data_IF_664422094251
#
_entry.id   IF_664422094251
#
_cell.length_a   1.000
_cell.length_b   1.000
_cell.length_c   1.000
_cell.angle_alpha   90.00
_cell.angle_beta   90.00
_cell.angle_gamma   90.00
#
_symmetry.space_group_name_H-M   'P 1'
#
loop_
_entity.id
_entity.type
_entity.pdbx_description
1 polymer ?
#
# COMPACT_ATOMS: atom_id res chain seq x y z
N UNK A 1 12.90 -2.36 -18.46
CA UNK A 1 13.03 -1.41 -17.97
C UNK A 1 13.85 -1.27 -16.45
N UNK A 2 14.56 -0.34 -15.64
CA UNK A 2 15.21 -0.24 -14.41
C UNK A 2 13.77 -0.02 -13.56
N UNK A 3 14.26 -1.28 -12.12
CA UNK A 3 13.29 -0.66 -11.10
C UNK A 3 13.17 0.69 -10.69
N UNK A 4 11.52 1.20 -10.10
CA UNK A 4 11.46 2.02 -10.20
C UNK A 4 11.04 1.87 -8.53
N UNK A 5 11.90 2.53 -7.62
CA UNK A 5 11.94 2.33 -6.02
C UNK A 5 10.20 2.94 -5.43
N UNK A 6 9.64 3.97 -6.26
CA UNK A 6 8.43 4.32 -5.69
C UNK A 6 7.55 3.64 -5.79
N UNK A 7 7.28 2.58 -7.18
CA UNK A 7 5.60 2.07 -7.75
C UNK A 7 5.91 0.91 -6.98
N UNK A 8 4.77 0.56 -6.43
CA UNK A 8 4.72 -0.52 -5.64
C UNK A 8 3.16 -1.15 -6.38
N UNK A 9 2.81 -2.17 -5.71
CA UNK A 9 1.09 -2.62 -5.85
C UNK A 9 0.63 -3.01 -4.60
N UNK A 10 -0.72 -3.60 -4.40
CA UNK A 10 -1.40 -4.09 -3.33
C UNK A 10 -1.26 -5.47 -4.12
N UNK A 11 -1.20 -6.51 -3.14
CA UNK A 11 -0.83 -8.19 -3.73
C UNK A 11 -2.74 -8.73 -3.14
N UNK A 12 -3.30 -9.06 -3.91
CA UNK A 12 -4.15 -9.84 -3.60
C UNK A 12 -3.92 -11.63 -3.40
N UNK A 13 -3.00 -11.88 -3.43
CA UNK A 13 -2.48 -13.26 -3.24
C UNK A 13 -2.91 -14.25 -4.47
N UNK A 14 -2.77 -13.74 -5.66
CA UNK A 14 -4.11 -14.75 -7.04
C UNK A 14 -3.13 -15.29 -7.52
N UNK A 15 -1.26 -14.91 -7.59
CA UNK A 15 -0.32 -15.40 -8.22
C UNK A 15 1.01 -14.99 -8.35
N UNK A 16 1.85 -15.67 -7.78
CA UNK A 16 2.92 -15.36 -7.90
C UNK A 16 3.72 -15.39 -8.70
N UNK A 17 3.28 -15.31 -9.99
CA UNK A 17 3.18 -14.47 -11.11
C UNK A 17 3.64 -12.95 -11.56
N UNK A 18 2.73 -12.46 -10.33
CA UNK A 18 2.66 -10.92 -10.08
C UNK A 18 3.58 -10.09 -10.36
N UNK A 19 4.29 -10.23 -9.00
CA UNK A 19 5.78 -9.74 -8.89
C UNK A 19 6.59 -10.00 -9.88
N UNK A 20 6.24 -11.33 -10.60
CA UNK A 20 7.62 -11.45 -12.46
C UNK A 20 7.24 -10.21 -13.13
N UNK A 21 5.70 -10.52 -13.26
CA UNK A 21 5.05 -9.27 -14.58
C UNK A 21 5.20 -8.16 -14.07
N UNK A 22 5.21 -7.70 -13.07
CA UNK A 22 5.36 -6.43 -12.22
C UNK A 22 6.79 -6.02 -11.77
N UNK A 23 7.91 -6.31 -12.75
CA UNK A 23 8.56 -6.48 -11.71
C UNK A 23 9.54 -5.08 -12.55
N UNK A 24 9.16 -3.76 -12.65
CA UNK A 24 9.60 -2.71 -12.50
C UNK A 24 9.41 -2.17 -10.98
N UNK A 25 8.21 -2.69 -9.97
CA UNK A 25 7.68 -2.29 -9.27
C UNK A 25 8.50 -2.76 -7.72
N UNK A 26 9.35 -1.72 -6.87
CA UNK A 26 10.16 -1.45 -5.94
C UNK A 26 9.48 -2.09 -5.04
N UNK A 27 8.25 -2.34 -4.49
CA UNK A 27 7.80 -3.03 -3.00
C UNK A 27 6.46 -3.62 -3.23
N UNK A 28 5.94 -4.15 -2.94
CA UNK A 28 4.25 -4.57 -2.96
C UNK A 28 4.20 -5.02 -1.60
N UNK A 29 2.65 -4.69 -0.73
CA UNK A 29 2.11 -5.17 0.06
C UNK A 29 0.69 -5.95 0.32
N UNK A 30 0.50 -6.82 0.98
CA UNK A 30 -0.85 -7.68 0.94
C UNK A 30 -1.81 -7.26 2.15
N UNK A 31 -1.83 -6.50 3.37
CA UNK A 31 -2.65 -6.22 4.30
C UNK A 31 -2.31 -7.09 5.60
N UNK A 32 -1.12 -8.14 5.20
CA UNK A 32 -0.28 -9.13 6.40
C UNK A 32 0.80 -8.73 7.02
N UNK A 33 1.27 -9.35 7.72
CA UNK A 33 2.56 -9.69 8.39
C UNK A 33 3.47 -10.19 8.05
N UNK A 34 2.67 -11.54 7.15
CA UNK A 34 3.43 -12.74 6.18
C UNK A 34 2.82 -12.41 4.85
N UNK A 35 4.06 -12.49 4.07
CA UNK A 35 3.94 -12.33 2.51
C UNK A 35 3.19 -13.53 1.97
N UNK A 36 1.84 -13.13 1.51
CA UNK A 36 0.97 -14.11 0.47
C UNK A 36 1.40 -15.19 -0.43
N UNK A 37 2.60 -14.80 -0.83
CA UNK A 37 3.21 -15.30 -2.21
C UNK A 37 4.09 -16.22 -1.27
N UNK A 38 4.33 -16.68 -0.62
CA UNK A 38 4.98 -17.19 0.67
C UNK A 38 4.01 -18.28 1.20
N UNK A 39 2.66 -18.57 1.21
CA UNK A 39 1.75 -19.30 1.57
C UNK A 39 2.40 -20.96 0.85
N UNK A 40 2.09 -22.27 1.47
CA UNK A 40 1.86 -23.22 0.33
C UNK A 40 0.79 -23.13 -0.31
N UNK A 41 0.79 -24.04 -1.72
CA UNK A 41 -0.22 -23.44 -2.42
C UNK A 41 -0.76 -22.45 -3.34
N UNK A 42 0.04 -21.08 -3.33
CA UNK A 42 0.10 -20.04 -3.81
C UNK A 42 0.33 -20.40 -5.39
N UNK A 43 -0.53 -20.16 -6.40
CA UNK A 43 -0.17 -20.48 -7.59
C UNK A 43 0.38 -19.88 -8.63
N UNK A 44 1.22 -20.02 -9.40
CA UNK A 44 2.02 -19.23 -10.20
C UNK A 44 3.50 -20.29 -10.18
N UNK A 45 4.66 -19.61 -10.41
CA UNK A 45 5.81 -19.61 -10.61
C UNK A 45 6.38 -19.04 -9.33
N UNK A 46 6.46 -19.32 -8.34
CA UNK A 46 6.73 -19.25 -6.82
C UNK A 46 8.06 -18.91 -7.04
N UNK A 47 8.41 -20.33 -7.12
CA UNK A 47 9.94 -20.64 -7.18
C UNK A 47 11.17 -19.78 -7.48
N UNK A 48 10.46 -19.46 -8.94
CA UNK A 48 11.29 -18.21 -9.89
C UNK A 48 11.15 -16.92 -9.05
N UNK A 49 9.54 -16.44 -8.63
CA UNK A 49 9.93 -15.19 -7.96
C UNK A 49 10.37 -14.79 -7.11
N UNK A 50 10.72 -15.97 -6.02
CA UNK A 50 11.39 -15.83 -4.70
C UNK A 50 12.96 -16.08 -5.00
N UNK A 51 13.87 -16.10 -6.29
CA UNK A 51 14.64 -16.65 -6.82
C UNK A 51 15.18 -15.42 -7.76
N UNK A 52 14.65 -15.14 -8.45
CA UNK A 52 14.06 -13.54 -9.59
C UNK A 52 13.77 -12.49 -9.28
N UNK A 53 12.68 -12.27 -8.59
CA UNK A 53 11.86 -11.19 -8.29
C UNK A 53 12.59 -10.44 -7.10
N UNK A 54 13.52 -11.14 -5.79
CA UNK A 54 13.57 -10.94 -4.95
C UNK A 54 12.77 -10.66 -3.78
N UNK A 55 11.65 -11.61 -3.47
CA UNK A 55 10.15 -11.49 -2.85
C UNK A 55 10.35 -10.61 -2.16
N UNK A 56 10.53 -11.08 -0.81
CA UNK A 56 11.15 -11.26 0.76
C UNK A 56 11.78 -9.39 0.50
N UNK A 57 12.38 -9.06 -0.23
CA UNK A 57 13.33 -7.63 -0.12
C UNK A 57 12.23 -6.39 -0.05
N UNK A 58 11.28 -7.48 -0.88
CA UNK A 58 10.38 -6.19 -1.87
C UNK A 58 8.98 -6.23 -0.97
N UNK A 59 8.99 -6.90 -0.36
CA UNK A 59 7.62 -7.04 0.83
C UNK A 59 7.68 -6.09 1.78
N UNK A 60 6.86 -5.34 2.24
CA UNK A 60 6.16 -4.45 3.15
C UNK A 60 5.06 -5.05 4.31
N UNK A 61 5.56 -5.74 5.52
CA UNK A 61 4.13 -5.62 6.41
C UNK A 61 3.41 -4.72 7.03
N UNK A 62 2.28 -5.41 7.74
CA UNK A 62 1.28 -4.47 7.65
C UNK A 62 0.17 -5.20 8.89
N UNK A 63 0.48 -4.24 9.73
CA UNK A 63 -0.75 -4.61 10.78
C UNK A 63 -2.52 -3.92 10.32
N UNK A 64 -3.40 -4.91 9.76
CA UNK A 64 -4.26 -4.23 9.38
C UNK A 64 -5.17 -3.69 10.30
N UNK A 65 -5.44 -4.38 11.02
CA UNK A 65 -6.31 -3.93 12.67
C UNK A 65 -5.81 -3.68 13.99
N UNK A 66 -6.07 -3.61 15.18
CA UNK A 66 -5.32 -3.26 16.31
C UNK A 66 -5.54 -5.06 16.86
N UNK A 67 -5.74 -5.77 16.16
CA UNK A 67 -6.31 -7.27 16.54
C UNK A 67 -4.61 -7.49 16.22
N UNK A 68 -4.06 -7.22 15.20
CA UNK A 68 -3.06 -7.71 14.44
C UNK A 68 -1.90 -7.68 15.34
N UNK A 69 -1.98 -6.50 16.21
CA UNK A 69 -0.27 -6.10 16.71
C UNK A 69 0.32 -7.00 17.43
N UNK A 70 0.11 -8.04 18.20
CA UNK A 70 0.36 -9.28 18.59
C UNK A 70 1.26 -10.35 17.78
N UNK A 71 0.36 -10.43 16.51
CA UNK A 71 0.58 -11.72 15.62
C UNK A 71 2.19 -11.09 15.19
N UNK A 72 2.95 -12.54 15.22
CA UNK A 72 4.57 -12.89 14.88
C UNK A 72 4.65 -12.72 13.73
N UNK A 73 5.73 -11.42 13.21
CA UNK A 73 6.17 -11.51 11.44
C UNK A 73 7.08 -13.01 11.52
N UNK A 74 6.80 -13.56 10.50
CA UNK A 74 7.91 -14.54 10.07
C UNK A 74 9.00 -14.16 9.65
N UNK A 75 10.32 -14.85 10.42
CA UNK A 75 12.01 -14.82 10.35
C UNK A 75 12.33 -13.87 9.00
N UNK A 76 12.02 -14.36 8.12
CA UNK A 76 12.23 -14.01 6.84
C UNK A 76 12.07 -12.36 5.96
N UNK A 77 10.42 -11.82 6.93
CA UNK A 77 10.15 -10.52 6.70
C UNK A 77 11.35 -9.42 6.57
N UNK A 78 11.52 -8.54 5.82
CA UNK A 78 12.29 -7.12 5.61
C UNK A 78 11.67 -5.89 6.06
N UNK A 79 12.50 -6.11 7.17
CA UNK A 79 12.20 -5.01 8.27
C UNK A 79 12.69 -3.84 8.18
N UNK A 80 12.77 -3.18 7.07
CA UNK A 80 13.07 -2.05 6.40
C UNK A 80 12.08 -1.06 6.68
N UNK A 81 10.69 -1.45 6.04
CA UNK A 81 9.67 -0.71 6.57
C UNK A 81 8.23 -1.58 7.22
N UNK A 82 7.58 -0.71 8.12
CA UNK A 82 6.11 -1.11 8.78
C UNK A 82 5.30 -0.29 8.21
N UNK A 83 4.44 -1.11 8.34
CA UNK A 83 2.94 -0.23 7.89
C UNK A 83 2.00 -0.49 8.93
N UNK A 84 1.64 0.70 9.43
CA UNK A 84 -0.09 0.40 10.45
C UNK A 84 -1.24 0.56 9.98
N UNK A 85 -1.86 0.58 10.37
CA UNK A 85 -3.37 0.09 10.61
C UNK A 85 -3.61 0.49 9.36
N UNK A 86 -5.20 -0.48 8.57
CA UNK A 86 -5.93 -0.18 7.39
C UNK A 86 -7.46 0.67 7.68
N UNK A 87 -7.35 1.59 7.23
CA UNK A 87 -8.67 2.72 7.24
C UNK A 87 -8.90 2.68 8.25
N UNK A 88 -8.46 2.68 9.58
CA UNK A 88 -9.30 2.90 11.04
C UNK A 88 -10.20 3.67 11.26
N UNK A 89 -10.31 5.00 10.31
CA UNK A 89 -11.20 5.81 10.40
C UNK A 89 -12.40 5.04 9.84
N UNK A 90 -12.35 4.06 8.70
CA UNK A 90 -13.53 3.66 8.45
C UNK A 90 -14.64 2.55 9.41
N UNK A 91 -15.89 2.66 9.14
CA UNK A 91 -16.89 1.96 9.97
C UNK A 91 -16.98 0.09 9.46
N UNK A 92 -16.35 0.01 7.94
CA UNK A 92 -16.61 -1.17 7.27
C UNK A 92 -15.03 -1.60 7.55
N UNK A 93 -14.57 -1.29 7.77
CA UNK A 93 -12.90 -1.79 8.36
C UNK A 93 -12.76 -2.37 9.79
N UNK A 94 -11.62 -1.60 10.31
CA UNK A 94 -11.43 -1.93 11.86
C UNK A 94 -12.05 -1.09 12.78
N UNK A 95 -12.50 0.34 12.13
CA UNK A 95 -13.53 1.31 13.08
C UNK A 95 -12.88 1.91 14.49
N UNK A 96 -11.41 2.01 14.33
CA UNK A 96 -10.54 2.60 15.55
C UNK A 96 -10.89 3.98 15.66
N UNK A 97 -11.12 4.51 16.54
CA UNK A 97 -10.55 5.93 16.87
C UNK A 97 -9.60 6.15 17.61
N UNK A 98 -8.97 7.43 17.05
CA UNK A 98 -7.66 8.42 16.86
C UNK A 98 -7.30 7.84 18.25
N UNK A 99 -7.71 7.91 19.31
CA UNK A 99 -6.79 7.78 20.42
C UNK A 99 -6.53 6.19 20.77
N UNK A 100 -7.47 4.95 20.41
CA UNK A 100 -7.23 3.98 20.70
C UNK A 100 -6.14 3.37 19.75
N UNK A 101 -6.26 3.55 17.97
CA UNK A 101 -5.07 3.55 17.70
C UNK A 101 -3.86 4.15 18.14
N UNK A 102 -3.59 5.34 18.90
CA UNK A 102 -2.49 5.91 19.32
C UNK A 102 -2.17 5.21 20.53
N UNK A 103 -3.14 4.64 21.34
CA UNK A 103 -2.53 3.47 22.35
C UNK A 103 -1.59 2.52 21.67
N UNK A 104 -1.82 1.46 20.55
CA UNK A 104 -1.72 0.57 20.36
C UNK A 104 -0.39 1.01 19.07
N UNK A 105 -0.23 1.97 19.16
CA UNK A 105 1.28 2.24 18.08
C UNK A 105 2.06 2.19 19.44
N UNK A 106 2.36 2.18 20.70
CA UNK A 106 3.13 1.65 21.59
C UNK A 106 3.96 0.80 21.37
N UNK A 107 2.75 -0.42 20.94
CA UNK A 107 3.35 -1.45 21.15
C UNK A 107 4.13 -2.30 19.20
N UNK A 108 3.40 -1.04 18.41
CA UNK A 108 3.94 -1.23 17.30
C UNK A 108 5.57 -0.27 16.53
N UNK A 109 5.72 0.12 17.87
CA UNK A 109 7.29 1.11 17.61
C UNK A 109 8.23 0.20 18.79
N UNK A 110 7.72 -1.16 19.28
CA UNK A 110 8.39 -1.68 20.76
C UNK A 110 8.73 -2.62 19.66
N UNK A 111 7.93 -3.05 18.63
CA UNK A 111 8.49 -4.63 17.97
C UNK A 111 8.73 -4.28 16.81
N UNK A 112 8.78 -3.38 16.06
CA UNK A 112 9.43 -2.78 15.24
C UNK A 112 10.94 -1.56 15.21
N UNK A 113 11.38 -1.58 16.16
CA UNK A 113 12.47 -0.36 16.42
C UNK A 113 12.84 -0.10 15.56
N UNK A 114 13.29 -1.05 14.91
CA UNK A 114 14.74 -0.62 13.42
C UNK A 114 13.55 0.18 12.34
N UNK A 115 12.71 -0.30 12.68
CA UNK A 115 11.83 -0.13 10.79
C UNK A 115 11.64 1.32 10.76
N UNK A 116 11.21 2.08 9.35
CA UNK A 116 10.96 3.00 9.60
C UNK A 116 9.06 2.72 9.34
N UNK A 117 8.78 3.69 9.89
CA UNK A 117 6.87 3.16 10.26
C UNK A 117 6.63 4.19 9.45
N UNK A 118 5.54 3.28 8.91
CA UNK A 118 4.54 4.03 8.04
C UNK A 118 3.24 4.42 8.63
N UNK A 119 2.47 5.08 8.61
CA UNK A 119 1.69 5.36 9.80
C UNK A 119 -0.04 4.63 9.20
N UNK A 120 -0.81 4.70 10.23
CA UNK A 120 -2.15 4.02 9.33
C UNK A 120 -2.53 5.22 8.49
N UNK A 121 -3.08 4.47 7.44
CA UNK A 121 -3.68 5.06 6.24
C UNK A 121 -5.18 4.84 6.25
N UNK A 122 -5.65 6.38 6.06
CA UNK A 122 -6.68 6.37 6.28
C UNK A 122 -7.58 6.73 5.03
N UNK A 123 -9.10 6.40 5.69
CA UNK A 123 -10.00 6.79 4.18
C UNK A 123 -10.50 7.66 4.14
N UNK A 124 -10.73 8.19 2.73
CA UNK A 124 -11.11 9.37 2.81
C UNK A 124 -10.44 10.63 3.07
N UNK A 125 -10.78 11.76 3.52
CA UNK A 125 -10.00 12.87 3.69
C UNK A 125 -9.47 12.53 5.56
N UNK A 126 -8.33 12.20 5.44
CA UNK A 126 -7.59 11.94 6.88
C UNK A 126 -7.21 12.23 7.55
N UNK A 127 -7.92 13.94 7.09
CA UNK A 127 -6.66 15.06 7.87
C UNK A 127 -7.69 15.29 9.36
N UNK A 128 -8.39 14.92 9.60
CA UNK A 128 -9.47 15.28 11.17
C UNK A 128 -9.29 14.20 11.81
N UNK A 129 -9.13 12.70 11.45
CA UNK A 129 -8.33 11.60 12.00
C UNK A 129 -7.21 11.83 12.34
N UNK A 130 -6.49 12.36 11.58
CA UNK A 130 -5.01 12.14 11.67
C UNK A 130 -4.49 13.52 12.71
N UNK A 131 -5.04 14.34 12.68
CA UNK A 131 -5.11 15.73 13.93
C UNK A 131 -5.34 15.11 14.63
N UNK A 132 -5.90 14.62 15.65
CA UNK A 132 -6.43 14.15 16.13
C UNK A 132 -5.31 12.57 17.08
N UNK A 133 -5.16 12.09 15.93
CA UNK A 133 -4.22 10.67 16.53
C UNK A 133 -2.58 11.01 16.92
N UNK A 134 -2.08 12.68 15.69
CA UNK A 134 -0.72 12.95 16.27
C UNK A 134 -0.74 13.89 17.57
N UNK A 135 -1.89 14.29 17.95
CA UNK A 135 -2.38 14.87 19.37
C UNK A 135 -2.50 13.90 20.28
N UNK A 136 -3.16 12.98 19.94
CA UNK A 136 -3.23 11.67 21.24
C UNK A 136 -1.97 11.40 21.59
N UNK A 137 -0.96 10.86 20.13
CA UNK A 137 0.22 10.41 20.56
C UNK A 137 0.83 11.27 21.00
N UNK A 138 0.96 12.60 21.26
CA UNK A 138 1.65 13.89 21.93
C UNK A 138 1.76 13.60 23.35
N UNK A 139 -0.07 13.80 23.68
CA UNK A 139 -0.74 13.64 24.78
C UNK A 139 0.14 12.52 25.57
N UNK A 140 -0.47 11.00 25.12
CA UNK A 140 0.44 9.91 25.37
C UNK A 140 2.07 9.95 25.79
N UNK A 141 2.63 10.27 24.81
CA UNK A 141 4.00 10.27 24.81
C UNK A 141 5.14 11.04 24.60
N UNK A 142 4.23 12.87 25.32
CA UNK A 142 5.27 14.20 25.43
C UNK A 142 5.82 14.78 23.53
N UNK A 143 6.23 15.61 23.86
CA UNK A 143 6.57 16.17 22.98
C UNK A 143 7.12 15.05 21.33
N UNK A 144 7.87 14.35 22.01
CA UNK A 144 8.52 13.41 21.08
C UNK A 144 6.90 12.65 19.90
N UNK A 145 6.18 12.67 20.62
CA UNK A 145 4.51 11.61 20.43
C UNK A 145 5.21 10.54 19.90
N UNK A 146 4.38 9.61 18.84
CA UNK A 146 4.96 8.36 18.06
C UNK A 146 5.84 8.18 16.68
N UNK A 147 6.90 7.58 16.73
CA UNK A 147 7.62 7.53 15.96
C UNK A 147 7.15 7.04 14.55
N UNK A 148 6.90 8.42 13.81
CA UNK A 148 6.27 7.86 12.25
C UNK A 148 6.97 8.30 11.28
N UNK A 149 7.68 7.63 10.50
CA UNK A 149 8.59 7.89 9.56
C UNK A 149 8.04 8.62 7.95
N UNK A 150 7.15 7.99 7.62
CA UNK A 150 6.08 8.55 6.65
C UNK A 150 4.73 8.19 6.72
N UNK A 151 3.66 9.02 6.16
CA UNK A 151 2.35 9.42 6.18
C UNK A 151 1.60 8.15 5.61
N UNK A 152 1.14 7.38 5.26
CA UNK A 152 0.09 6.25 4.49
C UNK A 152 -1.13 7.25 4.23
N UNK A 153 -1.46 7.12 2.79
CA UNK A 153 -2.59 7.51 2.36
C UNK A 153 -3.53 6.88 1.23
N UNK A 154 -4.68 6.82 0.90
CA UNK A 154 -5.36 6.09 0.11
C UNK A 154 -6.19 7.02 -0.77
N UNK A 155 -6.25 6.79 -2.04
CA UNK A 155 -6.89 8.16 -3.40
C UNK A 155 -7.69 7.41 -3.97
N UNK A 156 -8.98 7.31 -4.02
CA UNK A 156 -9.61 7.55 -5.21
C UNK A 156 -10.11 8.07 -6.10
N UNK A 157 -9.93 9.35 -6.03
CA UNK A 157 -10.65 10.82 -6.66
C UNK A 157 -10.67 10.59 -7.87
N UNK A 158 -9.83 9.83 -9.21
CA UNK A 158 -9.75 9.22 -10.18
C UNK A 158 -9.56 10.96 -11.10
N UNK A 159 -8.76 11.45 -10.27
CA UNK A 159 -8.42 13.21 -10.89
C UNK A 159 -6.68 13.55 -10.25
N UNK A 160 -6.33 13.16 -11.17
CA UNK A 160 -4.84 13.64 -11.25
C UNK A 160 -4.47 14.64 -10.12
N UNK A 161 -5.03 16.00 -10.22
CA UNK A 161 -4.56 17.02 -9.70
C UNK A 161 -5.21 17.01 -8.46
N UNK A 162 -6.40 16.40 -7.81
CA UNK A 162 -6.76 16.10 -6.81
C UNK A 162 -6.31 15.46 -5.60
N UNK A 163 -5.79 14.29 -6.32
CA UNK A 163 -4.80 13.12 -5.89
C UNK A 163 -3.70 14.10 -5.46
N UNK A 164 -2.83 15.24 -6.38
CA UNK A 164 -1.58 15.68 -5.51
C UNK A 164 -1.61 16.27 -5.06
N UNK A 165 -2.60 17.53 -5.04
CA UNK A 165 -3.33 18.23 -3.82
C UNK A 165 -3.36 18.16 -2.61
N UNK A 166 -4.08 16.64 -2.41
CA UNK A 166 -4.75 15.78 -1.34
C UNK A 166 -3.21 15.57 -0.79
N UNK A 167 -2.03 14.78 -1.53
CA UNK A 167 -0.88 14.48 -1.05
C UNK A 167 0.00 15.36 -0.26
N UNK A 168 0.21 16.60 -1.24
CA UNK A 168 0.72 17.92 -1.08
C UNK A 168 0.32 18.45 0.22
N UNK A 169 -1.13 18.66 0.70
CA UNK A 169 -1.82 19.05 2.21
C UNK A 169 -1.82 18.29 2.81
N UNK A 170 -1.47 16.73 3.21
CA UNK A 170 -1.22 15.88 3.75
C UNK A 170 0.71 16.41 4.43
N UNK A 171 1.55 15.84 3.24
CA UNK A 171 2.79 16.76 3.33
C UNK A 171 3.25 17.63 4.02
N UNK A 172 2.89 18.72 3.47
CA UNK A 172 2.88 19.97 4.31
C UNK A 172 1.98 20.37 5.76
N UNK A 173 1.31 19.72 5.99
CA UNK A 173 0.65 19.69 7.43
C UNK A 173 1.16 18.83 8.66
N UNK A 174 1.55 17.56 8.21
CA UNK A 174 2.56 16.91 8.88
C UNK A 174 3.83 16.34 8.52
N UNK A 175 4.46 17.08 7.47
CA UNK A 175 6.15 17.11 7.25
C UNK A 175 6.72 16.04 7.26
N UNK A 176 5.77 15.10 6.78
CA UNK A 176 6.24 13.57 6.46
C UNK A 176 6.16 13.62 4.69
N UNK A 177 7.29 12.60 4.66
CA UNK A 177 7.31 12.34 3.07
C UNK A 177 5.46 11.05 2.97
N UNK A 178 5.11 11.10 1.97
CA UNK A 178 3.57 10.49 1.85
C UNK A 178 4.03 9.46 1.27
N UNK A 179 2.89 7.85 1.74
CA UNK A 179 3.16 6.83 0.54
C UNK A 179 2.03 6.88 0.29
N UNK A 180 1.16 6.62 -0.99
CA UNK A 180 0.22 6.84 -1.88
C UNK A 180 -0.40 5.16 -1.67
N UNK A 181 -0.33 4.70 -1.00
CA UNK A 181 -0.44 2.65 -0.19
C UNK A 181 -1.64 2.55 -1.20
N UNK A 182 -2.68 3.10 -1.64
CA UNK A 182 -3.89 3.41 -2.53
C UNK A 182 -4.33 3.47 -3.43
N UNK A 183 -4.12 3.52 -4.44
CA UNK A 183 -4.79 4.55 -5.42
C UNK A 183 -5.69 3.63 -6.93
N UNK A 184 -6.58 3.87 -6.78
CA UNK A 184 -7.17 3.49 -8.60
C UNK A 184 -8.25 4.55 -8.86
N UNK A 185 -8.73 4.96 -10.51
CA UNK A 185 -9.72 5.62 -10.76
C UNK A 185 -10.96 4.96 -10.48
N UNK A 186 -11.30 5.70 -8.99
CA UNK A 186 -12.66 4.67 -8.14
C UNK A 186 -12.72 3.69 -7.17
N UNK A 187 -13.15 3.85 -6.44
CA UNK A 187 -12.98 2.09 -5.45
C UNK A 187 -13.75 1.36 -5.77
N UNK A 188 -14.18 0.57 -7.15
CA UNK A 188 -14.44 -0.56 -7.41
C UNK A 188 -15.66 -0.34 -7.65
N UNK A 189 -16.83 0.70 -6.25
CA UNK A 189 -18.37 0.54 -6.65
C UNK A 189 -18.89 1.21 -7.96
N UNK A 190 -17.81 1.83 -8.38
CA UNK A 190 -18.51 2.65 -9.50
C UNK A 190 -18.32 2.13 -11.29
N UNK A 191 -17.58 0.79 -11.08
CA UNK A 191 -17.31 0.14 -11.88
C UNK A 191 -16.77 0.66 -13.42
N UNK A 192 -16.30 1.60 -13.04
CA UNK A 192 -15.91 2.86 -13.95
C UNK A 192 -14.87 2.01 -15.36
N UNK A 193 -15.08 2.62 -16.51
CA UNK A 193 -14.60 1.56 -17.69
C UNK A 193 -13.42 1.29 -17.76
N UNK A 194 -12.03 0.86 -18.22
CA UNK A 194 -10.66 0.79 -18.23
C UNK A 194 -10.12 1.57 -18.96
N UNK A 195 -10.66 2.39 -19.59
CA UNK A 195 -10.01 3.67 -20.52
C UNK A 195 -10.54 4.75 -19.21
N UNK A 196 -10.90 4.73 -18.70
CA UNK A 196 -10.75 6.08 -17.56
C UNK A 196 -9.45 5.53 -16.62
N UNK A 197 -9.30 4.31 -15.61
CA UNK A 197 -8.31 4.16 -15.23
C UNK A 197 -6.93 4.32 -15.82
N UNK A 198 -6.77 3.69 -17.49
CA UNK A 198 -5.67 3.98 -18.00
C UNK A 198 -5.42 5.90 -18.19
N UNK A 199 -6.35 6.51 -18.49
CA UNK A 199 -6.57 7.98 -19.01
C UNK A 199 -5.44 8.48 -17.65
N UNK A 200 -6.04 8.08 -16.07
CA UNK A 200 -6.12 8.49 -14.96
C UNK A 200 -4.25 8.29 -14.34
N UNK A 201 -3.91 6.94 -14.78
CA UNK A 201 -2.81 6.23 -14.76
C UNK A 201 -2.22 6.92 -15.42
N UNK A 202 -1.90 7.04 -16.83
CA UNK A 202 -1.20 7.97 -17.36
C UNK A 202 -0.44 8.90 -17.37
N UNK A 203 -1.63 10.03 -17.32
CA UNK A 203 -1.91 11.34 -16.23
C UNK A 203 -0.80 11.61 -14.99
N UNK A 204 -0.78 10.36 -14.21
CA UNK A 204 -0.71 10.68 -12.72
C UNK A 204 0.51 10.62 -12.43
N UNK A 205 0.81 9.00 -13.20
CA UNK A 205 2.68 8.35 -13.03
C UNK A 205 3.36 9.29 -12.99
N UNK A 206 3.88 10.19 -14.25
CA UNK A 206 4.54 11.14 -14.13
C UNK A 206 4.71 12.12 -12.96
N UNK A 207 3.77 12.60 -12.46
CA UNK A 207 3.30 13.26 -11.65
C UNK A 207 3.92 12.73 -10.39
N UNK A 208 3.38 11.43 -9.76
CA UNK A 208 3.56 10.91 -8.34
C UNK A 208 5.44 10.66 -8.59
N UNK A 209 5.84 10.01 -10.24
CA UNK A 209 7.65 10.15 -10.47
C UNK A 209 8.36 11.46 -9.85
N UNK A 210 7.53 13.05 -10.24
CA UNK A 210 8.12 13.82 -9.70
C UNK A 210 8.31 14.38 -8.96
N UNK A 211 7.09 14.34 -7.92
CA UNK A 211 6.93 14.71 -6.53
C UNK A 211 7.17 14.41 -5.29
N UNK A 212 8.88 15.29 -4.74
CA UNK A 212 9.67 14.91 -4.05
C UNK A 212 9.25 14.18 -2.52
N UNK A 213 8.24 14.99 -2.36
CA UNK A 213 7.28 14.18 -1.10
C UNK A 213 6.68 13.52 -1.03
N UNK A 214 6.27 12.35 -2.37
CA UNK A 214 6.25 11.33 -2.73
C UNK A 214 7.17 10.16 -2.08
N UNK A 215 7.19 9.60 -1.10
CA UNK A 215 8.40 8.45 -1.09
C UNK A 215 7.84 7.37 -1.98
N UNK A 216 6.66 6.49 -1.86
CA UNK A 216 6.10 5.46 -2.46
C UNK A 216 4.33 6.05 -2.78
N UNK A 217 4.19 4.81 -3.85
CA UNK A 217 2.50 4.53 -4.38
C UNK A 217 2.18 3.27 -5.10
N UNK A 218 1.23 3.24 -4.49
CA UNK A 218 1.18 1.23 -5.09
C UNK A 218 -0.45 1.70 -5.41
N UNK A 219 -0.68 1.12 -6.54
CA UNK A 219 -2.16 0.58 -7.47
C UNK A 219 -3.06 -0.60 -6.73
N UNK A 220 -4.13 -0.44 -7.17
CA UNK A 220 -5.50 -0.87 -6.31
C UNK A 220 -5.99 -1.63 -7.14
N UNK A 221 -5.50 -3.25 -7.67
CA UNK A 221 -5.28 -3.56 -7.23
C UNK A 221 -4.14 -4.39 -8.01
N UNK A 222 -3.27 -5.72 -7.87
CA UNK A 222 -2.37 -6.34 -8.70
C UNK A 222 -3.56 -7.19 -9.73
N UNK A 223 -4.65 -7.65 -9.66
CA UNK A 223 -5.38 -8.18 -9.97
C UNK A 223 -6.94 -7.94 -10.57
N UNK A 224 -6.94 -7.99 -12.00
CA UNK A 224 -8.50 -7.58 -12.36
C UNK A 224 -9.52 -8.47 -11.45
N UNK A 225 -10.57 -8.15 -11.16
CA UNK A 225 -11.23 -8.19 -10.34
C UNK A 225 -11.96 -7.49 -9.17
N UNK A 226 -13.53 -8.12 -8.15
CA UNK A 226 -14.02 -7.66 -7.47
C UNK A 226 -14.69 -5.34 -7.73
N UNK A 227 -14.26 -5.84 -8.92
CA UNK A 227 -15.27 -4.15 -9.19
C UNK A 227 -13.85 -3.24 -9.73
N UNK A 228 -12.39 -3.88 -9.47
CA UNK A 228 -11.73 -3.04 -9.39
C UNK A 228 -10.69 -2.91 -10.78
N UNK A 229 -9.95 -2.83 -11.26
CA UNK A 229 -9.40 -2.49 -12.42
C UNK A 229 -7.78 -2.79 -12.29
N UNK A 230 -7.28 -4.36 -12.77
CA UNK A 230 -6.12 -4.85 -11.69
C UNK A 230 -4.83 -4.34 -13.10
N UNK A 231 -3.70 -4.70 -12.38
CA UNK A 231 -2.39 -4.68 -13.50
C UNK A 231 -2.42 -6.04 -14.11
N UNK A 232 -2.74 -6.87 -13.36
CA UNK A 232 -2.38 -8.88 -14.20
C UNK A 232 -3.99 -9.57 -13.95
N UNK A 233 -4.07 -10.00 -15.42
CA UNK A 233 -5.19 -10.90 -15.07
C UNK A 233 -4.98 -12.41 -15.66
N UNK A 234 -5.99 -13.44 -14.34
CA UNK A 234 -5.33 -15.01 -15.33
C UNK A 234 -5.40 -15.12 -16.69
N UNK A 235 -4.41 -15.88 -17.18
CA UNK A 235 -4.46 -16.50 -18.52
C UNK A 235 -5.59 -17.80 -18.68
N UNK A 236 -6.64 -17.54 -19.59
CA UNK A 236 -7.76 -18.39 -19.54
C UNK A 236 -6.87 -20.08 -19.91
N UNK A 237 -7.30 -20.59 -19.12
CA UNK A 237 -6.94 -22.51 -19.36
C UNK A 237 -6.13 -22.84 -18.73
N UNK A 238 -5.13 -21.41 -18.24
CA UNK A 238 -3.55 -21.14 -17.42
C UNK A 238 -3.56 -21.81 -15.82
N UNK A 239 -4.16 -22.36 -15.45
CA UNK A 239 -4.02 -22.53 -13.75
C UNK A 239 -2.97 -22.20 -13.70
N UNK A 240 -3.63 -20.96 -12.56
CA UNK A 240 -2.23 -20.14 -11.68
C UNK A 240 -1.32 -19.44 -12.67
N UNK A 241 -1.31 -19.45 -13.70
CA UNK A 241 -0.86 -17.77 -15.16
C UNK A 241 -1.01 -16.62 -14.65
N UNK A 242 -0.46 -15.59 -14.76
CA UNK A 242 -1.03 -14.42 -15.29
C UNK A 242 -0.20 -13.92 -16.27
N UNK A 243 -0.96 -12.91 -16.96
CA UNK A 243 -0.73 -11.93 -17.74
C UNK A 243 -0.75 -10.29 -17.62
N UNK A 244 -0.32 -9.43 -18.18
CA UNK A 244 -0.76 -8.32 -18.20
C UNK A 244 -1.73 -7.94 -18.79
N UNK A 245 -2.42 -7.09 -17.75
CA UNK A 245 -3.56 -6.17 -18.54
C UNK A 245 -2.88 -4.54 -19.08
N UNK A 246 -4.44 -4.32 -19.96
CA UNK A 246 -3.92 -3.13 -20.66
C UNK A 246 -2.73 -2.05 -19.24
N UNK A 247 -3.32 -1.96 -18.37
CA UNK A 247 -3.04 -1.22 -17.32
C UNK A 247 -1.85 -1.71 -16.85
N UNK A 248 -1.60 -2.96 -17.03
CA UNK A 248 -0.26 -3.72 -16.37
C UNK A 248 0.99 -3.07 -17.21
N UNK A 249 0.58 -3.25 -18.43
CA UNK A 249 1.65 -2.68 -19.93
C UNK A 249 1.82 -0.99 -19.43
N UNK A 250 0.70 0.01 -19.13
CA UNK A 250 1.04 0.97 -18.37
C UNK A 250 2.08 1.31 -18.10
N UNK A 251 2.02 0.43 -16.49
CA UNK A 251 2.27 0.43 -15.11
C UNK A 251 3.57 -0.27 -15.40
N UNK A 252 4.03 -0.47 -16.07
CA UNK A 252 5.35 -1.43 -16.58
C UNK A 252 5.93 -0.66 -17.44
N UNK A 253 5.50 0.36 -18.10
CA UNK A 253 6.21 1.23 -19.07
C UNK A 253 7.19 2.58 -18.15
#
# INVERSE_FOLDING_TARGET
SRENAKRGFVADSRSCDDPLLLNVSGWFYDYNLDNNYRKPGAPGDCARARSAAALDRRFVPMNWCLDSVEKQAPAYINATFFMGFNEPNNDHNCNTAPREAAKAWRAVMDRWPESQLVSPATSGDGVPWFDAFFGNCSALYGKAGCRISHLAAHDYSCDPDATLRYLERLHDRYHLPVWLTEFSCGAGAGKRPTVDHARFMEAVLPRLDAADFVYRYSWMSAHDGHGLRGLTEPVPGGEGRSRLTRLGHIWNS
#
